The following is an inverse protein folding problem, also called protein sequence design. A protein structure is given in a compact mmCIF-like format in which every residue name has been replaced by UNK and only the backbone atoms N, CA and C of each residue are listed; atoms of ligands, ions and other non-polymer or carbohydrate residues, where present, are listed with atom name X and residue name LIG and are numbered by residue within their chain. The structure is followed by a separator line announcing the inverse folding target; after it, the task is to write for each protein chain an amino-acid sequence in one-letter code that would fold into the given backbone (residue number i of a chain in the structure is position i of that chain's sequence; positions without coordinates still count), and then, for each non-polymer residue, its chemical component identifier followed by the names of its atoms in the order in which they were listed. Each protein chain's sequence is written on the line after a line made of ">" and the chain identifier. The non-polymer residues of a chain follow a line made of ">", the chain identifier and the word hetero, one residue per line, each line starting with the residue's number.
data_IF_506767158065
#
_entry.id   IF_506767158065
#
_cell.length_a   1.000
_cell.length_b   1.000
_cell.length_c   1.000
_cell.angle_alpha   90.00
_cell.angle_beta   90.00
_cell.angle_gamma   90.00
#
_symmetry.space_group_name_H-M   'P 1'
#
loop_
_entity.id
_entity.type
_entity.pdbx_description
1 polymer ?
#
# COMPACT_ATOMS: atom_id res chain seq x y z
N UNK A 1 2.04 -9.69 -0.63
CA UNK A 1 1.00 -9.02 -0.18
C UNK A 1 0.89 -7.83 -1.21
N UNK A 2 1.76 -6.94 0.01
CA UNK A 2 1.48 -5.45 -0.18
C UNK A 2 2.01 -4.99 -1.17
N UNK A 3 3.50 -5.75 -1.87
CA UNK A 3 3.90 -5.30 -3.19
C UNK A 3 2.98 -5.37 -4.24
N UNK A 4 1.94 -6.45 -4.52
CA UNK A 4 0.89 -6.26 -5.08
C UNK A 4 -0.41 -5.31 -5.21
N UNK A 5 -0.68 -4.78 -4.37
CA UNK A 5 -1.38 -3.51 -4.17
C UNK A 5 -1.34 -2.56 -4.03
N UNK A 6 0.51 -1.99 -3.28
CA UNK A 6 0.43 -0.83 -3.13
C UNK A 6 2.16 -0.59 -4.09
N UNK A 7 2.71 -1.46 -4.40
CA UNK A 7 3.69 -1.44 -5.59
C UNK A 7 4.77 -2.00 -4.81
N UNK A 8 6.33 -1.97 -5.54
CA UNK A 8 7.34 -2.28 -4.35
C UNK A 8 7.97 -1.79 -3.72
N UNK A 9 8.15 -2.62 -2.03
CA UNK A 9 9.12 -2.14 -1.29
C UNK A 9 10.07 -0.79 -1.26
N UNK A 10 10.50 0.08 -0.55
CA UNK A 10 11.35 1.11 -1.02
C UNK A 10 13.10 0.43 -0.62
N UNK A 11 13.46 0.30 -1.84
CA UNK A 11 15.18 -0.03 -1.23
C UNK A 11 16.11 -0.42 -0.42
N UNK A 12 15.90 1.16 0.49
CA UNK A 12 16.06 1.79 1.93
C UNK A 12 15.85 1.23 2.81
N UNK A 13 14.62 0.62 2.91
CA UNK A 13 13.83 0.20 4.39
C UNK A 13 14.43 -1.94 3.88
N UNK A 14 14.48 -2.32 2.73
CA UNK A 14 14.54 -3.59 2.65
C UNK A 14 16.58 -4.00 3.17
N UNK A 15 17.48 -2.31 2.97
CA UNK A 15 19.00 -2.58 3.20
C UNK A 15 18.69 -2.37 5.15
N UNK A 16 17.66 -2.33 5.40
CA UNK A 16 17.35 -1.48 7.16
C UNK A 16 16.82 -2.76 7.87
N UNK A 17 16.84 -3.73 7.44
CA UNK A 17 16.15 -4.81 7.75
C UNK A 17 16.65 -5.32 9.52
N UNK A 18 15.74 -6.40 10.28
CA UNK A 18 16.58 -6.75 11.08
C UNK A 18 16.70 -8.11 11.09
N UNK A 19 17.16 -8.50 11.29
CA UNK A 19 18.13 -10.17 11.70
C UNK A 19 17.18 -11.41 11.56
N UNK A 20 15.73 -10.97 11.78
CA UNK A 20 14.76 -11.63 11.71
C UNK A 20 13.67 -11.58 10.67
N UNK A 21 13.81 -10.56 9.59
CA UNK A 21 13.27 -10.49 8.53
C UNK A 21 14.38 -10.43 7.12
N UNK A 22 15.49 -10.55 7.32
CA UNK A 22 16.29 -11.15 6.35
C UNK A 22 15.82 -12.11 5.47
N UNK A 23 15.41 -13.04 6.26
CA UNK A 23 14.45 -14.44 5.95
C UNK A 23 13.87 -14.22 4.25
N UNK A 24 13.19 -13.21 4.37
CA UNK A 24 12.15 -12.68 3.34
C UNK A 24 12.73 -11.83 2.31
N UNK A 25 13.81 -11.68 2.40
CA UNK A 25 14.18 -10.77 1.11
C UNK A 25 15.58 -11.36 0.64
N UNK A 26 15.41 -11.60 -0.54
CA UNK A 26 16.79 -12.32 -1.63
C UNK A 26 16.98 -11.42 -2.98
N UNK A 27 18.33 -10.84 -2.85
CA UNK A 27 18.61 -10.01 -3.96
C UNK A 27 18.48 -8.43 -3.64
N UNK A 28 18.10 -8.15 -2.57
CA UNK A 28 17.57 -6.91 -2.18
C UNK A 28 15.89 -6.30 -2.33
N UNK A 29 15.09 -7.83 -3.42
CA UNK A 29 14.11 -8.26 -3.16
C UNK A 29 12.73 -9.08 -1.90
N UNK A 30 11.54 -8.86 -2.02
CA UNK A 30 11.45 -10.10 -1.57
C UNK A 30 11.04 -11.03 -1.88
N UNK A 31 11.44 -12.60 -0.99
CA UNK A 31 11.37 -13.41 -1.49
C UNK A 31 10.66 -14.28 -2.28
N UNK A 32 9.79 -13.49 -3.06
CA UNK A 32 8.75 -14.10 -3.48
C UNK A 32 8.86 -14.07 -5.27
N UNK A 33 8.15 -15.33 -5.75
CA UNK A 33 7.24 -16.15 -4.80
C UNK A 33 7.48 -17.43 -5.11
N UNK A 34 9.22 -17.33 -4.87
CA UNK A 34 9.66 -18.42 -4.46
C UNK A 34 10.61 -18.59 -3.15
N UNK A 35 9.49 -17.96 -2.21
CA UNK A 35 10.07 -17.90 -0.96
C UNK A 35 8.82 -18.31 -0.42
N UNK A 36 7.20 -18.51 -0.76
CA UNK A 36 6.03 -18.64 -0.74
C UNK A 36 5.90 -19.82 0.11
N UNK A 37 5.19 -20.04 1.25
CA UNK A 37 4.21 -20.73 1.44
C UNK A 37 3.99 -22.35 1.35
N UNK A 38 3.23 -21.45 0.21
CA UNK A 38 2.23 -22.38 -0.89
C UNK A 38 2.35 -21.77 -1.65
N UNK A 39 1.28 -22.70 -2.71
CA UNK A 39 0.52 -22.48 -4.61
C UNK A 39 -0.48 -21.74 -4.47
N UNK A 40 -1.47 -21.66 -3.16
CA UNK A 40 -2.41 -21.63 -2.76
C UNK A 40 -2.33 -19.85 -2.81
N UNK A 41 -1.19 -19.71 -1.61
CA UNK A 41 -0.97 -18.58 -1.23
C UNK A 41 -0.50 -17.57 -2.99
N UNK A 42 0.10 -18.56 -3.35
CA UNK A 42 0.54 -17.49 -4.73
C UNK A 42 -0.64 -17.26 -5.34
N UNK A 43 -1.38 -18.23 -5.63
CA UNK A 43 -2.76 -17.33 -6.39
C UNK A 43 -3.62 -17.07 -5.84
N UNK A 44 -3.57 -16.72 -4.54
CA UNK A 44 -4.87 -15.84 -3.66
C UNK A 44 -3.72 -14.37 -3.80
N UNK A 45 -2.46 -14.09 -3.42
CA UNK A 45 -1.84 -12.93 -3.77
C UNK A 45 -1.92 -12.13 -5.23
N UNK A 46 -1.59 -13.49 -6.02
CA UNK A 46 -1.95 -12.76 -7.40
C UNK A 46 -3.07 -12.39 -8.06
N UNK A 47 -3.85 -12.49 -7.80
CA UNK A 47 -5.38 -12.27 -7.63
C UNK A 47 -5.69 -10.74 -7.19
N UNK A 48 -4.77 -10.36 -5.87
CA UNK A 48 -5.29 -8.86 -5.63
C UNK A 48 -5.08 -8.00 -6.51
N UNK A 49 -5.76 -7.11 -7.04
CA UNK A 49 -5.98 -6.14 -7.96
C UNK A 49 -4.76 -4.83 -7.20
N UNK A 50 -4.84 -4.08 -7.64
CA UNK A 50 -3.96 -2.31 -7.25
C UNK A 50 -5.08 -2.11 -6.55
N UNK A 51 -4.21 -1.37 -5.72
CA UNK A 51 -5.46 -0.14 -4.71
C UNK A 51 -6.02 0.56 -5.39
N UNK A 52 -5.74 1.11 -6.94
CA UNK A 52 -6.63 2.23 -7.43
C UNK A 52 -7.97 1.09 -8.25
N UNK A 53 -7.45 -0.12 -8.62
CA UNK A 53 -8.78 -0.84 -9.12
C UNK A 53 -9.64 -1.62 -7.70
N UNK A 54 -9.18 -1.51 -6.60
CA UNK A 54 -9.68 -2.42 -5.51
C UNK A 54 -11.01 -0.87 -5.11
N UNK A 55 -10.55 0.41 -5.10
CA UNK A 55 -11.64 1.20 -4.98
C UNK A 55 -12.16 1.94 -6.22
N UNK A 56 -12.06 1.94 -7.37
CA UNK A 56 -12.60 2.28 -7.98
C UNK A 56 -13.61 0.95 -8.81
N UNK A 57 -14.00 0.01 -8.02
CA UNK A 57 -14.93 -1.63 -8.03
C UNK A 57 -16.07 -0.90 -7.31
N UNK A 58 -15.76 0.19 -6.05
CA UNK A 58 -16.94 0.46 -5.30
C UNK A 58 -17.21 1.84 -5.10
N UNK A 59 -16.83 2.88 -5.85
CA UNK A 59 -17.08 4.12 -5.70
C UNK A 59 -16.81 4.64 -7.14
N UNK A 60 -17.98 5.38 -7.62
CA UNK A 60 -17.81 6.67 -8.77
C UNK A 60 -17.01 8.14 -8.70
N UNK A 61 -17.70 8.74 -7.95
CA UNK A 61 -17.31 10.31 -8.00
C UNK A 61 -16.11 10.65 -7.53
N UNK A 62 -16.07 10.26 -5.54
CA UNK A 62 -15.12 10.53 -5.35
C UNK A 62 -13.76 9.64 -5.47
N UNK A 63 -13.71 8.37 -5.77
CA UNK A 63 -12.55 7.49 -5.75
C UNK A 63 -10.98 8.50 -5.96
N UNK A 64 -10.71 9.35 -6.48
CA UNK A 64 -9.82 10.32 -6.73
C UNK A 64 -9.04 10.61 -5.62
N UNK A 65 -9.64 10.95 -4.77
CA UNK A 65 -9.55 11.77 -3.65
C UNK A 65 -9.22 11.22 -2.29
N UNK A 66 -10.01 9.75 -2.59
CA UNK A 66 -10.43 8.59 -1.60
C UNK A 66 -9.06 8.05 -1.71
N UNK A 67 -8.49 7.79 -3.36
CA UNK A 67 -7.21 7.13 -3.52
C UNK A 67 -6.03 7.66 -3.02
N UNK A 68 -6.19 9.24 -3.41
CA UNK A 68 -5.03 10.05 -2.76
C UNK A 68 -4.85 9.72 -1.40
N UNK A 69 -5.85 10.12 -0.61
CA UNK A 69 -5.55 9.80 1.34
C UNK A 69 -4.96 8.17 1.19
N UNK A 70 -5.93 7.46 0.93
CA UNK A 70 -5.07 6.29 0.69
C UNK A 70 -3.79 5.95 0.70
N UNK A 71 -3.44 6.64 -0.48
CA UNK A 71 -1.63 6.39 -1.07
C UNK A 71 -1.05 7.09 0.18
N UNK A 72 -1.23 8.06 0.26
CA UNK A 72 -0.16 8.99 1.95
C UNK A 72 -0.51 8.13 2.76
N UNK A 73 -1.80 7.40 3.49
CA UNK A 73 -1.87 6.63 4.39
C UNK A 73 -1.04 5.35 4.71
N UNK A 74 -1.15 4.75 3.66
CA UNK A 74 -0.65 3.19 3.19
C UNK A 74 1.19 3.17 2.74
N UNK A 75 1.91 4.87 2.17
CA UNK A 75 3.23 4.80 2.12
C UNK A 75 3.95 4.40 3.47
N UNK A 76 4.79 2.91 2.43
CA UNK A 76 6.03 2.37 3.22
C UNK A 76 6.79 3.27 4.33
N UNK A 77 7.05 3.84 3.65
CA UNK A 77 8.43 4.34 4.53
C UNK A 77 7.22 5.50 5.69
N UNK A 78 7.13 5.65 6.56
CA UNK A 78 6.66 5.85 7.98
C UNK A 78 7.01 7.82 7.81
N UNK A 79 8.05 8.21 7.36
CA UNK A 79 8.64 9.46 7.46
C UNK A 79 8.20 10.21 6.02
N UNK A 80 7.55 9.31 5.38
CA UNK A 80 6.72 9.98 3.81
C UNK A 80 5.38 9.85 3.87
N UNK A 81 4.61 9.07 4.88
CA UNK A 81 3.80 8.59 5.09
C UNK A 81 3.00 9.55 5.85
N UNK A 82 1.41 10.08 5.53
CA UNK A 82 0.89 10.60 5.83
C UNK A 82 0.47 10.54 7.07
N UNK A 83 0.56 12.02 8.04
CA UNK A 83 0.30 12.53 9.36
C UNK A 83 -1.68 11.86 9.57
N UNK A 84 -1.81 11.65 10.63
CA UNK A 84 -3.20 11.70 11.00
C UNK A 84 -3.66 13.33 11.02
N UNK A 85 -3.16 14.05 11.43
CA UNK A 85 -3.75 15.90 11.40
C UNK A 85 -3.61 16.29 10.04
N UNK A 86 -2.89 15.75 8.84
CA UNK A 86 -2.76 16.33 7.71
C UNK A 86 -3.53 15.39 6.55
N UNK A 87 -3.89 14.38 7.29
CA UNK A 87 -5.28 13.61 6.81
C UNK A 87 -6.41 14.20 6.74
N UNK A 88 -6.70 14.53 8.40
CA UNK A 88 -8.03 14.70 8.62
C UNK A 88 -7.80 16.54 7.80
N UNK A 89 -7.29 17.20 7.21
CA UNK A 89 -7.28 17.88 6.46
C UNK A 89 -7.27 17.89 5.11
N UNK A 90 -7.25 16.59 4.58
CA UNK A 90 -7.10 16.07 3.18
C UNK A 90 -8.83 16.56 2.60
N UNK A 91 -8.56 16.84 1.48
CA UNK A 91 -9.51 17.34 -0.02
C UNK A 91 -10.77 16.41 0.39
N UNK A 92 -10.60 15.45 0.24
CA UNK A 92 -11.40 14.23 1.33
C UNK A 92 -12.60 14.47 1.71
N UNK A 93 -12.02 14.84 3.04
CA UNK A 93 -12.71 15.25 4.41
C UNK A 93 -13.10 16.72 4.10
N UNK A 94 -12.52 17.40 3.70
CA UNK A 94 -12.91 19.04 3.49
C UNK A 94 -14.29 19.48 2.07
N UNK A 95 -13.97 18.56 1.18
CA UNK A 95 -14.83 19.24 0.12
C UNK A 95 -16.23 19.00 0.51
N UNK A 96 -16.61 17.87 1.67
CA UNK A 96 -17.90 17.78 2.20
C UNK A 96 -18.37 18.48 3.27
N UNK A 97 -17.41 19.48 3.86
CA UNK A 97 -17.55 20.38 4.74
C UNK A 97 -17.96 21.46 3.88
N UNK A 98 -17.73 21.86 2.78
CA UNK A 98 -18.22 23.07 1.96
C UNK A 98 -19.47 22.69 0.92
N UNK A 99 -19.93 21.80 1.38
CA UNK A 99 -21.69 21.18 1.22
C UNK A 99 -22.55 21.28 1.90
N UNK A 100 -22.29 21.11 3.29
CA UNK A 100 -23.17 21.47 4.05
C UNK A 100 -23.60 23.14 4.76
#
# INVERSE_FOLDING_TARGET
>A
MMERVLGPLPHHMLKKLDRHAEKYVRMGRLDWPEGAMSRDSIRAVSKLPRLQNLIMQHVDHSAGEFIHLLQGLLRYDPTERLAARDALNHPFFTRERLRR
#
